data_IF_068426977736
#
_entry.id   IF_068426977736
#
_cell.length_a   1.000
_cell.length_b   1.000
_cell.length_c   1.000
_cell.angle_alpha   90.00
_cell.angle_beta   90.00
_cell.angle_gamma   90.00
#
_symmetry.space_group_name_H-M   'P 1'
#
loop_
_entity.id
_entity.type
_entity.pdbx_description
1 polymer ?
#
# COMPACT_ATOMS: atom_id res chain seq x y z
N UNK A 1 -8.70 18.69 38.14
CA UNK A 1 -8.90 17.26 38.94
C UNK A 1 -9.28 16.49 37.55
N UNK A 2 -8.45 16.26 36.94
CA UNK A 2 -8.97 15.22 35.29
C UNK A 2 -8.54 13.88 35.91
N UNK A 3 -9.56 12.83 36.11
CA UNK A 3 -9.46 11.25 36.56
C UNK A 3 -9.10 10.23 35.22
N UNK A 4 -7.35 10.09 35.69
CA UNK A 4 -6.91 9.00 34.55
C UNK A 4 -8.22 7.90 34.52
N UNK A 5 -8.27 7.34 33.19
CA UNK A 5 -9.15 6.53 32.60
C UNK A 5 -7.98 5.60 32.04
N UNK A 6 -7.91 3.58 33.11
CA UNK A 6 -6.73 3.41 32.33
C UNK A 6 -6.98 3.23 30.49
N UNK A 7 -6.25 2.61 29.55
CA UNK A 7 -6.36 2.34 28.58
C UNK A 7 -4.79 1.97 28.11
N UNK A 8 -4.63 0.46 27.65
CA UNK A 8 -3.43 0.43 26.82
C UNK A 8 -2.57 0.64 25.41
N UNK A 9 -1.62 1.43 25.07
CA UNK A 9 -1.58 2.01 23.84
C UNK A 9 -0.57 1.31 22.83
N UNK A 10 -1.04 0.52 22.19
CA UNK A 10 -0.57 -0.18 20.89
C UNK A 10 0.10 0.75 19.92
N UNK A 11 1.50 0.97 19.78
CA UNK A 11 2.29 1.62 18.60
C UNK A 11 2.39 -0.06 17.70
N UNK A 12 2.71 0.54 16.34
CA UNK A 12 3.38 -0.94 15.20
C UNK A 12 3.76 -1.75 15.93
N UNK A 13 3.46 -3.14 15.61
CA UNK A 13 4.18 -3.58 16.64
C UNK A 13 4.93 -4.23 18.15
N UNK A 14 4.39 -2.87 18.64
CA UNK A 14 5.21 -3.09 20.39
C UNK A 14 3.91 -2.78 20.57
N UNK A 15 3.21 -3.73 21.97
CA UNK A 15 1.93 -3.25 22.80
C UNK A 15 3.08 -2.58 24.03
N UNK A 16 2.27 -1.26 24.23
CA UNK A 16 2.85 -0.32 25.59
C UNK A 16 1.55 -0.72 26.72
N UNK A 17 2.22 -0.80 27.75
CA UNK A 17 1.31 -0.41 28.78
C UNK A 17 1.35 1.09 29.44
N UNK A 18 0.43 1.54 29.37
CA UNK A 18 -0.69 3.10 30.33
C UNK A 18 0.15 2.85 31.62
N UNK A 19 0.60 1.94 32.20
CA UNK A 19 1.01 2.10 33.59
C UNK A 19 2.75 1.11 33.37
N UNK A 20 3.59 1.86 32.78
CA UNK A 20 4.58 1.71 32.26
C UNK A 20 5.48 2.89 32.85
N UNK A 21 6.16 3.61 33.35
CA UNK A 21 6.74 4.49 33.71
C UNK A 21 7.62 4.94 32.49
N UNK A 22 8.31 3.89 31.46
CA UNK A 22 8.62 4.58 30.05
C UNK A 22 7.24 5.64 29.40
N UNK A 23 8.57 6.98 28.71
CA UNK A 23 7.86 7.73 28.16
C UNK A 23 7.96 7.76 26.59
N UNK A 24 6.66 8.06 26.19
CA UNK A 24 6.78 7.68 24.81
C UNK A 24 7.79 8.80 24.01
N UNK A 25 8.75 8.36 23.39
CA UNK A 25 9.33 9.74 22.58
C UNK A 25 8.66 9.52 20.62
N UNK A 26 7.80 10.94 21.01
CA UNK A 26 6.91 10.44 19.48
C UNK A 26 7.93 11.95 18.64
N UNK A 27 7.90 11.65 17.37
CA UNK A 27 8.42 12.77 16.32
C UNK A 27 7.48 13.32 16.13
N UNK A 28 7.46 14.63 15.72
CA UNK A 28 6.60 15.53 14.74
C UNK A 28 6.17 15.09 13.13
N UNK A 29 4.80 14.26 13.30
CA UNK A 29 4.73 13.25 12.23
C UNK A 29 4.33 12.19 12.38
N UNK A 30 4.53 11.79 13.70
CA UNK A 30 3.83 10.76 14.32
C UNK A 30 2.33 10.41 14.15
N UNK A 31 1.77 9.49 13.89
CA UNK A 31 0.01 9.33 13.75
C UNK A 31 0.09 8.44 15.30
N UNK A 32 -0.94 8.77 16.15
CA UNK A 32 -1.42 8.07 17.20
C UNK A 32 -2.52 8.00 17.19
N UNK A 33 -3.15 6.78 17.12
CA UNK A 33 -4.35 6.25 17.53
C UNK A 33 -4.70 5.42 18.13
N UNK A 34 -5.41 5.83 19.42
CA UNK A 34 -6.43 5.33 20.38
C UNK A 34 -7.33 4.28 20.45
N UNK A 35 -7.02 3.09 20.63
CA UNK A 35 -7.49 2.25 20.48
C UNK A 35 -7.77 1.34 21.69
N UNK A 36 -9.75 1.48 22.01
CA UNK A 36 -10.12 1.36 23.58
C UNK A 36 -10.02 -0.70 23.59
N UNK A 37 -8.87 -0.88 24.33
CA UNK A 37 -8.47 -2.20 24.64
C UNK A 37 -10.01 -2.89 25.06
N UNK A 38 -10.23 -2.11 25.99
CA UNK A 38 -11.62 -2.75 26.66
C UNK A 38 -12.71 -3.05 25.47
N UNK A 39 -12.91 -2.49 24.51
CA UNK A 39 -13.45 -2.69 23.50
C UNK A 39 -13.20 -3.33 22.66
N UNK A 40 -13.00 -4.76 22.10
CA UNK A 40 -12.06 -5.51 20.87
C UNK A 40 -13.03 -5.69 19.48
N UNK A 41 -13.96 -4.96 19.62
CA UNK A 41 -14.96 -5.04 18.97
C UNK A 41 -14.93 -4.00 18.50
N UNK A 42 -15.10 -2.39 19.23
CA UNK A 42 -14.17 -0.82 18.60
C UNK A 42 -13.15 -0.99 17.87
N UNK A 43 -12.51 -1.78 18.62
CA UNK A 43 -10.99 -1.54 18.07
C UNK A 43 -11.08 -2.40 16.53
N UNK A 44 -11.57 -3.08 16.27
CA UNK A 44 -11.44 -3.74 15.37
C UNK A 44 -12.49 -3.35 14.41
N UNK A 45 -13.42 -2.87 14.31
CA UNK A 45 -13.77 -2.09 13.20
C UNK A 45 -13.23 -0.50 12.91
N UNK A 46 -12.47 -0.12 13.39
CA UNK A 46 -11.20 0.73 13.38
C UNK A 46 -10.03 0.41 12.76
N UNK A 47 -9.50 -0.40 12.82
CA UNK A 47 -8.71 -1.21 11.99
C UNK A 47 -9.39 -1.98 10.37
N UNK A 48 -10.52 -2.43 10.54
CA UNK A 48 -11.01 -2.37 9.08
C UNK A 48 -11.59 -1.30 8.69
N UNK A 49 -11.98 0.14 9.34
CA UNK A 49 -12.38 1.22 8.45
C UNK A 49 -11.19 1.30 7.84
N UNK A 50 -9.82 1.86 8.40
CA UNK A 50 -8.25 2.36 7.99
C UNK A 50 -8.34 1.49 7.13
N UNK A 51 -8.01 -0.03 7.06
CA UNK A 51 -7.52 -0.62 6.08
C UNK A 51 -8.90 -0.52 4.43
N UNK A 52 -9.80 -0.36 4.72
CA UNK A 52 -10.97 0.20 3.37
C UNK A 52 -10.45 1.63 2.83
N UNK A 53 -9.91 2.33 3.87
CA UNK A 53 -9.62 4.04 3.29
C UNK A 53 -7.95 3.80 3.04
N UNK A 54 -7.19 3.11 3.33
CA UNK A 54 -6.06 2.95 2.68
C UNK A 54 -5.51 1.93 1.55
N UNK A 55 -6.42 1.15 1.75
CA UNK A 55 -6.93 0.44 0.05
C UNK A 55 -7.11 0.91 -0.81
N UNK A 56 -8.33 1.79 -0.28
CA UNK A 56 -8.46 3.15 -1.53
C UNK A 56 -7.99 3.66 -2.14
N UNK A 57 -6.62 4.73 -1.12
CA UNK A 57 -5.94 5.29 -1.70
C UNK A 57 -4.99 4.48 -2.62
N UNK A 58 -4.29 3.08 -2.19
CA UNK A 58 -3.67 2.34 -2.97
C UNK A 58 -3.50 2.45 -4.27
N UNK A 59 -5.64 1.67 -4.55
CA UNK A 59 -5.65 1.29 -5.63
C UNK A 59 -5.87 2.47 -6.54
N UNK A 60 -6.59 4.01 -6.10
CA UNK A 60 -6.34 5.07 -6.90
C UNK A 60 -4.91 5.40 -7.24
N UNK A 61 -3.80 5.16 -6.63
CA UNK A 61 -2.44 5.66 -7.00
C UNK A 61 -2.00 5.17 -8.29
N UNK A 62 -2.27 3.03 -7.67
CA UNK A 62 -1.60 2.46 -8.53
C UNK A 62 -2.57 3.00 -9.74
N UNK A 63 -3.99 3.31 -10.16
CA UNK A 63 -4.45 3.86 -11.24
C UNK A 63 -3.80 4.88 -11.83
N UNK A 64 -3.38 5.70 -11.11
CA UNK A 64 -2.48 7.01 -11.47
C UNK A 64 -1.04 6.84 -12.40
N UNK A 65 -0.35 5.97 -11.74
CA UNK A 65 0.30 5.49 -12.44
C UNK A 65 0.41 4.36 -13.28
N UNK A 66 -1.05 4.01 -14.01
CA UNK A 66 -0.87 2.94 -14.57
C UNK A 66 -1.52 4.12 -16.10
N UNK A 67 -2.30 5.00 -15.94
CA UNK A 67 -2.67 6.04 -16.56
C UNK A 67 -1.56 6.81 -16.87
N UNK A 68 -0.65 7.34 -16.09
CA UNK A 68 0.72 7.97 -16.65
C UNK A 68 1.83 7.58 -17.60
N UNK A 69 2.03 6.25 -17.13
CA UNK A 69 2.98 5.34 -17.49
C UNK A 69 2.59 3.93 -18.13
N UNK A 70 1.76 4.11 -18.43
CA UNK A 70 0.65 2.69 -19.51
C UNK A 70 -0.49 2.99 -20.57
N UNK A 71 -0.90 3.85 -20.44
CA UNK A 71 -1.50 4.31 -21.38
C UNK A 71 -1.32 5.26 -22.40
N UNK A 72 -0.01 4.76 -22.98
CA UNK A 72 0.72 5.37 -24.22
C UNK A 72 -0.05 5.04 -25.82
N UNK A 73 -0.97 4.84 -25.91
CA UNK A 73 -1.39 4.59 -27.24
C UNK A 73 -1.51 5.92 -28.12
N UNK A 74 -2.04 6.98 -27.71
CA UNK A 74 -2.08 8.31 -28.43
C UNK A 74 -1.09 9.32 -29.08
N UNK A 75 -0.10 9.34 -28.47
CA UNK A 75 0.93 10.74 -28.80
C UNK A 75 2.49 9.99 -29.44
N UNK A 76 2.29 10.01 -31.08
CA UNK A 76 3.77 9.78 -31.40
C UNK A 76 4.61 10.71 -30.94
N UNK A 77 5.96 10.02 -30.54
CA UNK A 77 6.78 10.71 -29.93
C UNK A 77 7.74 10.83 -29.50
N UNK A 78 6.25 10.75 -27.66
CA UNK A 78 6.81 11.30 -26.21
C UNK A 78 7.54 10.50 -25.50
N UNK A 79 7.57 8.76 -26.13
CA UNK A 79 7.74 7.84 -25.32
C UNK A 79 9.26 7.12 -26.01
N UNK A 80 10.43 7.39 -25.60
CA UNK A 80 11.62 7.09 -25.72
C UNK A 80 11.36 5.65 -26.54
N UNK A 81 12.92 5.20 -27.68
CA UNK A 81 12.03 3.81 -27.89
C UNK A 81 13.08 2.69 -26.71
N UNK A 82 13.98 3.26 -26.05
CA UNK A 82 14.75 2.27 -24.99
C UNK A 82 13.41 1.96 -23.55
N UNK A 83 12.42 2.93 -23.56
CA UNK A 83 11.19 2.82 -22.47
C UNK A 83 10.64 1.41 -23.33
N UNK A 84 10.10 1.41 -24.41
CA UNK A 84 9.17 0.63 -25.14
C UNK A 84 9.90 -0.70 -25.19
N UNK A 85 11.22 -0.73 -26.00
CA UNK A 85 11.87 -1.97 -26.29
C UNK A 85 12.27 -2.67 -24.24
N UNK A 86 12.18 -1.50 -23.68
CA UNK A 86 12.19 -2.64 -21.95
C UNK A 86 11.10 -2.51 -21.25
N UNK A 87 9.84 -2.26 -21.71
CA UNK A 87 8.57 -2.14 -21.17
C UNK A 87 8.19 -3.45 -20.07
N UNK A 88 8.73 -4.52 -20.56
CA UNK A 88 8.32 -5.25 -19.75
C UNK A 88 9.30 -5.66 -18.31
N UNK A 89 10.44 -5.06 -18.04
CA UNK A 89 11.12 -5.02 -17.61
C UNK A 89 10.54 -3.91 -16.14
N UNK A 90 10.60 -2.74 -16.98
CA UNK A 90 10.32 -1.59 -15.84
C UNK A 90 8.84 -1.94 -15.22
N UNK A 91 7.98 -2.33 -16.18
CA UNK A 91 7.00 -2.44 -15.47
C UNK A 91 6.32 -3.70 -14.89
N UNK A 92 6.98 -4.59 -15.29
CA UNK A 92 6.85 -5.96 -14.56
C UNK A 92 5.17 -6.69 -15.21
N UNK A 93 4.85 -7.12 -14.04
CA UNK A 93 3.45 -7.36 -13.25
C UNK A 93 2.64 -6.21 -12.94
N UNK A 94 2.89 -5.12 -12.43
CA UNK A 94 2.19 -4.25 -12.36
C UNK A 94 1.20 -3.80 -12.11
N UNK A 95 0.27 -3.84 -13.88
CA UNK A 95 -1.26 -3.98 -13.97
C UNK A 95 -1.47 -5.35 -13.60
N UNK A 96 -1.20 -6.45 -13.48
CA UNK A 96 -1.95 -7.66 -12.58
C UNK A 96 -2.33 -7.80 -11.24
N UNK A 97 -1.56 -6.61 -10.13
CA UNK A 97 -1.39 -6.31 -9.07
C UNK A 97 -2.46 -5.43 -8.85
N UNK A 98 -2.18 -4.07 -9.67
CA UNK A 98 -3.24 -3.29 -9.68
C UNK A 98 -4.56 -3.86 -10.08
N UNK A 99 -4.75 -4.51 -10.92
CA UNK A 99 -6.22 -5.76 -10.77
C UNK A 99 -6.25 -5.90 -9.79
N UNK A 100 -6.04 -7.12 -9.52
CA UNK A 100 -6.27 -7.66 -8.51
C UNK A 100 -6.82 -6.98 -7.14
N UNK A 101 -5.95 -5.82 -6.71
CA UNK A 101 -6.27 -5.31 -5.87
C UNK A 101 -7.42 -4.43 -5.78
N UNK A 102 -8.20 -3.84 -7.14
CA UNK A 102 -8.94 -3.22 -7.32
C UNK A 102 -10.06 -3.90 -7.68
N UNK A 103 -10.02 -5.65 -7.83
CA UNK A 103 -11.40 -6.17 -8.17
C UNK A 103 -11.71 -6.93 -7.30
N UNK A 104 -10.28 -8.34 -6.62
CA UNK A 104 -10.63 -8.97 -5.74
C UNK A 104 -10.30 -8.31 -4.25
N UNK A 105 -9.18 -7.74 -4.13
CA UNK A 105 -9.35 -7.66 -2.65
C UNK A 105 -9.85 -6.48 -1.92
N UNK A 106 -10.16 -5.65 -2.66
CA UNK A 106 -10.60 -4.23 -2.40
C UNK A 106 -12.61 -4.60 -1.91
N UNK A 107 -13.08 -5.19 -2.74
CA UNK A 107 -14.33 -6.20 -2.75
C UNK A 107 -14.56 -7.33 -1.75
N UNK A 108 -12.80 -7.99 -1.67
CA UNK A 108 -13.17 -9.06 -0.41
C UNK A 108 -13.62 -8.54 1.16
N UNK A 109 -12.34 -7.26 1.22
CA UNK A 109 -12.15 -6.18 2.28
C UNK A 109 -13.78 -5.81 2.44
N UNK A 110 -14.36 -5.19 1.45
CA UNK A 110 -15.64 -4.68 1.71
C UNK A 110 -17.07 -5.62 1.79
N UNK A 111 -16.69 -7.14 1.12
CA UNK A 111 -18.10 -7.45 1.69
C UNK A 111 -18.11 -8.17 3.08
N UNK A 112 -16.46 -8.25 3.37
CA UNK A 112 -16.27 -9.30 5.05
C UNK A 112 -16.03 -7.66 6.02
N UNK A 113 -16.07 -6.59 5.96
CA UNK A 113 -15.40 -5.15 6.49
C UNK A 113 -16.62 -5.72 7.86
N UNK A 114 -17.79 -5.95 8.24
CA UNK A 114 -18.48 -5.91 9.22
C UNK A 114 -17.94 -7.16 10.03
N UNK A 115 -17.59 -8.39 9.47
CA UNK A 115 -17.42 -9.54 10.46
C UNK A 115 -15.35 -9.57 10.37
N UNK A 116 -14.59 -9.39 11.15
CA UNK A 116 -13.09 -8.93 11.33
C UNK A 116 -12.66 -10.61 11.06
N UNK A 117 -13.28 -11.51 11.70
CA UNK A 117 -12.96 -13.07 11.63
C UNK A 117 -12.64 -13.13 10.25
N UNK A 118 -14.41 -13.24 9.45
CA UNK A 118 -14.11 -13.86 8.13
C UNK A 118 -13.68 -12.60 7.18
N UNK A 119 -13.37 -11.92 7.33
CA UNK A 119 -12.38 -11.02 6.77
C UNK A 119 -10.67 -11.40 6.68
N UNK A 120 -10.25 -11.95 7.69
CA UNK A 120 -9.17 -12.86 8.16
C UNK A 120 -9.06 -13.82 7.01
N UNK A 121 -9.94 -14.85 7.24
CA UNK A 121 -10.69 -15.97 6.33
C UNK A 121 -10.07 -15.23 5.21
N UNK A 122 -10.46 -14.31 4.17
CA UNK A 122 -10.53 -13.80 3.31
C UNK A 122 -9.05 -14.00 3.15
N UNK A 123 -8.55 -13.43 3.36
CA UNK A 123 -7.11 -12.78 3.52
C UNK A 123 -6.23 -14.35 3.43
N UNK A 124 -6.48 -15.36 3.75
CA UNK A 124 -5.92 -16.58 3.79
C UNK A 124 -6.23 -17.40 2.68
N UNK A 125 -7.57 -17.50 2.14
CA UNK A 125 -8.13 -17.90 0.79
C UNK A 125 -7.31 -17.22 -0.72
N UNK A 126 -6.73 -15.80 -0.11
CA UNK A 126 -6.23 -14.56 -1.22
C UNK A 126 -4.88 -14.59 -1.33
N UNK A 127 -3.82 -16.23 -0.55
CA UNK A 127 -2.78 -15.76 -0.16
C UNK A 127 -1.63 -16.39 -1.36
N UNK A 128 -2.59 -17.58 -2.27
CA UNK A 128 -1.82 -17.19 -4.22
C UNK A 128 -1.78 -16.00 -4.97
N UNK A 129 -3.20 -15.44 -4.71
CA UNK A 129 -3.24 -14.07 -5.29
C UNK A 129 -2.23 -13.17 -4.64
N UNK A 130 -1.22 -12.50 -3.60
CA UNK A 130 -0.82 -12.13 -3.23
C UNK A 130 0.84 -12.28 -3.73
N UNK A 131 0.62 -13.54 -4.37
CA UNK A 131 2.04 -14.32 -4.92
C UNK A 131 3.03 -13.27 -6.26
N UNK A 132 1.91 -12.37 -6.97
CA UNK A 132 2.19 -11.46 -7.92
C UNK A 132 3.31 -10.30 -6.96
N UNK A 133 2.76 -10.16 -5.65
CA UNK A 133 4.16 -9.24 -5.30
C UNK A 133 5.33 -9.77 -5.29
N UNK A 134 5.35 -11.08 -4.85
CA UNK A 134 6.70 -11.61 -4.83
C UNK A 134 7.43 -11.73 -5.88
N UNK A 135 6.73 -12.13 -7.39
CA UNK A 135 7.30 -11.60 -8.59
C UNK A 135 7.97 -10.39 -8.85
N UNK A 136 7.27 -8.90 -8.45
CA UNK A 136 7.00 -7.43 -8.60
C UNK A 136 8.44 -7.43 -7.97
N UNK A 137 8.36 -8.19 -7.06
CA UNK A 137 9.83 -7.74 -5.66
C UNK A 137 11.25 -8.25 -6.72
N UNK A 138 11.18 -9.49 -6.86
CA UNK A 138 11.93 -10.22 -7.46
C UNK A 138 12.82 -9.49 -9.05
N UNK A 139 11.82 -8.69 -9.27
CA UNK A 139 12.11 -7.83 -10.54
C UNK A 139 12.48 -7.16 -10.19
N UNK A 140 12.18 -6.27 -9.83
CA UNK A 140 12.46 -4.42 -9.15
C UNK A 140 13.82 -3.96 -8.99
N UNK A 141 14.41 -5.18 -8.79
CA UNK A 141 16.21 -4.42 -8.08
C UNK A 141 16.54 -4.58 -9.94
N UNK A 142 16.27 -5.55 -10.67
CA UNK A 142 16.47 -5.27 -12.13
C UNK A 142 16.27 -4.07 -12.87
N UNK A 143 14.84 -3.28 -12.66
CA UNK A 143 14.49 -2.45 -13.46
C UNK A 143 15.20 -1.30 -12.65
N UNK A 144 15.10 -1.67 -11.17
CA UNK A 144 16.21 -0.64 -10.77
C UNK A 144 17.45 -0.49 -11.33
N UNK A 145 18.03 -1.43 -11.42
CA UNK A 145 19.71 -0.99 -12.12
C UNK A 145 19.69 -0.65 -13.82
N UNK A 146 18.30 -1.35 -14.26
CA UNK A 146 18.29 -0.36 -15.25
C UNK A 146 18.15 1.15 -15.84
N UNK A 147 17.26 1.45 -14.54
CA UNK A 147 17.16 2.72 -14.57
C UNK A 147 18.29 3.76 -14.08
N UNK A 148 18.90 3.25 -13.42
CA UNK A 148 20.48 3.68 -12.81
C UNK A 148 21.38 3.83 -14.11
N UNK A 149 21.20 2.69 -14.59
CA UNK A 149 22.32 2.82 -15.73
C UNK A 149 22.18 3.57 -17.43
N UNK A 150 20.95 3.49 -17.38
CA UNK A 150 20.09 4.18 -18.49
C UNK A 150 19.83 5.48 -18.33
N UNK A 151 20.40 6.63 -18.81
CA UNK A 151 20.61 8.16 -18.51
C UNK A 151 19.37 8.29 -19.26
N UNK A 152 18.65 7.92 -20.46
CA UNK A 152 18.06 8.48 -21.44
C UNK A 152 15.96 7.66 -20.76
N UNK A 153 16.19 6.53 -19.72
CA UNK A 153 15.34 6.12 -18.83
C UNK A 153 15.06 6.85 -17.68
N UNK A 154 16.17 7.17 -16.68
CA UNK A 154 15.99 7.89 -16.01
C UNK A 154 15.49 9.18 -15.98
N UNK A 155 16.25 9.86 -17.02
CA UNK A 155 15.39 11.40 -17.44
C UNK A 155 14.40 10.97 -17.80
N UNK A 156 13.25 10.28 -18.15
CA UNK A 156 12.02 9.94 -18.22
C UNK A 156 11.16 10.27 -17.53
N UNK A 157 11.51 9.11 -16.44
CA UNK A 157 11.07 8.94 -15.04
C UNK A 157 10.86 9.91 -14.26
N UNK A 158 12.22 10.74 -14.51
CA UNK A 158 12.27 11.87 -13.49
C UNK A 158 11.84 13.12 -13.72
N UNK A 159 11.34 13.69 -14.92
CA UNK A 159 11.04 14.85 -15.66
C UNK A 159 9.74 14.62 -15.33
N UNK A 160 9.09 13.68 -15.14
CA UNK A 160 7.64 13.53 -14.65
C UNK A 160 7.10 13.95 -13.54
N UNK A 161 8.01 14.29 -12.73
CA UNK A 161 7.73 14.54 -10.90
C UNK A 161 6.80 15.50 -10.57
N UNK A 162 6.80 16.59 -11.55
CA UNK A 162 6.29 18.01 -11.63
C UNK A 162 4.88 18.69 -12.18
N UNK A 163 4.45 17.92 -12.69
CA UNK A 163 3.07 18.16 -14.03
C UNK A 163 2.09 17.59 -13.38
#
# INVERSE_FOLDING_TARGET
MLHAVNGLLLIATQKYDSTSPEELTLEDGDVVELLDTHDPSGAAKAVVKELIETEQEFVRDMDSVIQKYFTFPEEPGKVPKVIKDNADLLYGNFKEIAEFHRTVLMEGIKYHANDPVLLGKTFLRLERDFDKHVLYFQNEPIAQEFLDTCDEAYDYFSVSKFT
#
